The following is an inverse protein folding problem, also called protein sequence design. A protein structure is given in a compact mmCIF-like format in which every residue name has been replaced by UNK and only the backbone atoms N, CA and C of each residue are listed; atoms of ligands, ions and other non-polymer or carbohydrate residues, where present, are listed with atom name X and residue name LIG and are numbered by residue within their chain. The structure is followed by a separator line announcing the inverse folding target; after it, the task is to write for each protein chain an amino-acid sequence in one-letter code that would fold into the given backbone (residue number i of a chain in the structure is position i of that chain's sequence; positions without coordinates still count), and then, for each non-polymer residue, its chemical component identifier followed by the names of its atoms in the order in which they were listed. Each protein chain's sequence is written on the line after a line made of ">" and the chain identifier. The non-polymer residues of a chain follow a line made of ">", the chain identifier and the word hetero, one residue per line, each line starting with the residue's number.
data_IF_300478053609
#
_entry.id   IF_300478053609
#
_cell.length_a   1.000
_cell.length_b   1.000
_cell.length_c   1.000
_cell.angle_alpha   90.00
_cell.angle_beta   90.00
_cell.angle_gamma   90.00
#
_symmetry.space_group_name_H-M   'P 1'
#
loop_
_entity.id
_entity.type
_entity.pdbx_description
1 polymer ?
#
# COMPACT_ATOMS: atom_id res chain seq x y z
N UNK A 1 -4.42 -4.03 12.21
CA UNK A 1 -4.44 -2.76 12.50
C UNK A 1 -3.68 -1.61 11.48
N UNK A 2 -3.92 -0.20 10.55
CA UNK A 2 -3.12 0.00 10.06
C UNK A 2 -2.71 1.19 10.29
N UNK A 3 -1.69 1.32 10.63
CA UNK A 3 -1.21 2.66 11.35
C UNK A 3 -1.70 3.97 10.59
N UNK A 4 -2.46 5.29 10.54
CA UNK A 4 -2.71 6.38 9.88
C UNK A 4 -1.79 7.43 10.77
N UNK A 5 -1.46 8.54 9.92
CA UNK A 5 -0.87 9.17 9.88
C UNK A 5 -1.54 10.70 9.25
N UNK A 6 -1.56 11.94 9.85
CA UNK A 6 -1.64 13.30 9.56
C UNK A 6 -1.45 13.42 7.73
N UNK A 7 0.20 13.80 8.00
CA UNK A 7 0.39 13.44 6.72
C UNK A 7 1.79 12.90 6.40
N UNK A 8 2.57 12.55 5.03
CA UNK A 8 3.98 11.91 4.75
C UNK A 8 4.77 12.68 5.62
N UNK A 9 4.42 13.97 5.69
CA UNK A 9 6.10 15.19 6.74
C UNK A 9 5.52 14.79 8.06
N UNK A 10 4.41 14.76 8.74
CA UNK A 10 4.30 14.38 10.21
C UNK A 10 3.69 12.65 10.36
N UNK A 11 5.11 12.16 10.49
CA UNK A 11 5.07 10.31 10.70
C UNK A 11 4.48 9.96 12.51
N UNK A 12 3.74 11.29 13.14
CA UNK A 12 3.69 10.27 13.96
C UNK A 12 2.06 10.01 13.96
N UNK A 13 2.15 8.56 14.41
CA UNK A 13 0.81 8.10 14.36
C UNK A 13 -0.28 8.88 15.51
N UNK A 14 -1.55 9.21 14.45
CA UNK A 14 -2.75 9.68 14.82
C UNK A 14 -4.14 8.89 15.00
N UNK A 15 -4.18 7.71 14.31
CA UNK A 15 -4.98 7.01 14.48
C UNK A 15 -5.01 5.72 14.05
N UNK A 16 -5.74 4.84 13.48
CA UNK A 16 -5.24 3.33 12.78
C UNK A 16 -7.01 2.71 12.75
N UNK A 17 -6.66 2.29 10.76
CA UNK A 17 -7.89 1.24 10.70
C UNK A 17 -8.01 0.14 11.43
N UNK A 18 -8.73 -0.79 11.74
CA UNK A 18 -8.40 -2.06 12.48
C UNK A 18 -8.07 -3.13 11.24
N UNK A 19 -8.70 -3.16 10.02
CA UNK A 19 -8.21 -4.09 8.81
C UNK A 19 -8.14 -3.85 7.41
N UNK A 20 -7.59 -4.11 6.44
CA UNK A 20 -7.71 -3.50 5.18
C UNK A 20 -8.92 -3.15 4.52
N UNK A 21 -9.84 -4.05 5.08
CA UNK A 21 -11.57 -3.38 4.64
C UNK A 21 -11.71 -2.41 5.10
N UNK A 22 -11.49 -1.52 6.77
CA UNK A 22 -12.27 -0.68 6.94
C UNK A 22 -11.57 0.79 6.03
N UNK A 23 -10.22 0.39 6.01
CA UNK A 23 -8.94 1.46 4.85
C UNK A 23 -9.54 1.29 3.71
N UNK A 24 -10.25 0.16 3.10
CA UNK A 24 -10.39 0.62 1.69
C UNK A 24 -12.19 1.35 1.52
N UNK A 25 -12.51 0.86 2.68
CA UNK A 25 -14.06 1.71 2.90
C UNK A 25 -13.62 2.97 2.77
N UNK A 26 -12.80 3.72 3.61
CA UNK A 26 -12.71 4.73 3.85
C UNK A 26 -12.28 5.34 2.27
N UNK A 27 -11.61 4.75 1.53
CA UNK A 27 -10.95 4.97 0.15
C UNK A 27 -11.91 5.20 -0.39
N UNK A 28 -13.26 4.04 -0.58
CA UNK A 28 -14.53 4.19 -1.39
C UNK A 28 -15.06 5.54 -0.63
N UNK A 29 -15.28 5.74 0.25
CA UNK A 29 -16.49 7.09 0.84
C UNK A 29 -15.96 7.33 2.23
N UNK A 30 -15.00 8.43 1.66
CA UNK A 30 -13.90 9.65 2.54
C UNK A 30 -14.96 11.11 2.31
N UNK A 31 -15.04 11.84 3.51
CA UNK A 31 -15.64 12.97 4.00
C UNK A 31 -14.94 13.40 2.59
N UNK A 32 -16.06 14.28 2.23
CA UNK A 32 -16.61 15.19 1.19
C UNK A 32 -15.38 16.08 1.14
N UNK A 33 -14.55 16.59 2.12
CA UNK A 33 -13.39 17.63 1.81
C UNK A 33 -12.34 16.85 1.44
N UNK A 34 -12.38 15.21 1.50
CA UNK A 34 -11.15 14.73 1.28
C UNK A 34 -11.25 14.55 -0.10
N UNK A 35 -12.41 14.19 -0.63
CA UNK A 35 -12.90 13.93 -1.98
C UNK A 35 -12.58 15.30 -2.85
N UNK A 36 -13.00 16.49 -2.46
CA UNK A 36 -12.52 17.47 -3.17
C UNK A 36 -10.89 17.58 -3.21
N UNK A 37 -10.55 17.41 -2.49
CA UNK A 37 -8.97 18.13 -2.24
C UNK A 37 -8.01 16.60 -3.36
N UNK A 38 -8.91 15.84 -3.39
CA UNK A 38 -8.05 13.92 -3.97
C UNK A 38 -8.25 14.61 -5.64
N UNK A 39 -9.75 15.51 -5.88
CA UNK A 39 -10.06 15.48 -7.20
C UNK A 39 -9.40 16.90 -7.64
N UNK A 40 -9.16 17.73 -6.69
CA UNK A 40 -8.43 18.78 -7.20
C UNK A 40 -7.09 18.68 -7.07
N UNK A 41 -6.25 17.40 -6.76
CA UNK A 41 -5.16 16.95 -6.75
C UNK A 41 -4.74 16.21 -8.32
N UNK A 42 -5.69 15.95 -8.82
CA UNK A 42 -5.50 14.99 -9.97
C UNK A 42 -6.01 16.16 -10.95
N UNK A 43 -6.34 17.04 -11.07
CA UNK A 43 -6.25 18.26 -12.11
C UNK A 43 -5.19 19.23 -12.29
N UNK A 44 -3.48 18.32 -11.48
CA UNK A 44 -2.64 19.37 -11.47
C UNK A 44 -1.81 18.52 -11.90
N UNK A 45 -0.64 19.31 -12.62
CA UNK A 45 0.74 17.99 -12.99
C UNK A 45 1.21 17.40 -11.80
N UNK A 46 1.35 16.15 -11.88
CA UNK A 46 2.39 15.42 -11.10
C UNK A 46 3.80 16.24 -10.52
N UNK A 47 4.09 17.01 -11.30
CA UNK A 47 5.70 18.04 -11.02
C UNK A 47 5.43 19.18 -10.10
N UNK A 48 4.30 19.44 -10.16
CA UNK A 48 4.02 21.14 -10.00
C UNK A 48 4.04 20.75 -8.55
N UNK A 49 4.58 22.03 -8.25
CA UNK A 49 4.98 22.48 -6.67
C UNK A 49 3.71 22.39 -5.63
N UNK A 50 2.08 22.25 -6.09
CA UNK A 50 0.82 22.49 -5.81
C UNK A 50 0.39 20.96 -5.15
N UNK A 51 0.83 19.92 -6.34
CA UNK A 51 0.71 18.43 -5.85
C UNK A 51 1.46 17.95 -4.95
N UNK A 52 2.77 18.24 -5.16
CA UNK A 52 3.78 18.17 -4.11
C UNK A 52 3.05 18.08 -3.12
N UNK A 53 2.56 19.63 -2.74
CA UNK A 53 2.33 19.92 -1.20
C UNK A 53 1.28 19.16 -0.96
N UNK A 54 0.15 18.77 -1.89
CA UNK A 54 -1.29 18.62 -1.31
C UNK A 54 -0.42 17.04 -0.85
N UNK A 55 -0.04 16.53 -1.83
CA UNK A 55 0.54 15.11 -1.42
C UNK A 55 1.42 14.55 -0.17
N UNK A 56 2.25 15.80 0.15
CA UNK A 56 2.68 15.60 1.57
C UNK A 56 2.67 15.93 2.54
N UNK A 57 2.01 17.33 2.78
CA UNK A 57 1.63 18.19 4.07
C UNK A 57 -0.14 17.85 3.70
N UNK A 58 -0.94 17.78 3.38
CA UNK A 58 -2.69 18.10 2.98
C UNK A 58 -2.79 16.59 3.63
N UNK A 59 -2.68 15.62 2.89
CA UNK A 59 -2.85 14.17 2.49
C UNK A 59 -2.40 13.33 3.99
N UNK A 60 -3.52 12.54 4.43
CA UNK A 60 -3.44 11.69 5.45
C UNK A 60 -3.06 10.13 4.79
N UNK A 61 -2.03 9.40 5.71
CA UNK A 61 -1.53 8.35 5.10
C UNK A 61 -1.26 7.41 5.53
N UNK A 62 -0.84 6.27 5.48
CA UNK A 62 -1.04 4.95 6.19
C UNK A 62 0.02 3.94 5.33
N UNK A 63 0.80 3.06 6.86
CA UNK A 63 1.70 2.15 5.97
C UNK A 63 0.86 0.81 6.26
N UNK A 64 0.67 0.30 5.31
CA UNK A 64 0.36 -1.14 5.59
C UNK A 64 1.01 -2.34 5.78
N UNK A 65 2.40 -2.76 5.87
CA UNK A 65 3.07 -3.66 5.47
C UNK A 65 3.02 -3.94 6.99
N UNK A 66 3.30 -2.89 7.64
CA UNK A 66 4.08 -3.02 9.12
C UNK A 66 3.23 -2.18 9.85
N UNK A 67 2.91 -2.54 11.40
CA UNK A 67 2.54 -1.52 12.66
C UNK A 67 4.47 -1.46 12.92
N UNK A 68 4.28 0.21 13.97
CA UNK A 68 5.10 0.62 14.43
C UNK A 68 4.96 0.63 16.08
N UNK A 69 5.98 0.78 16.86
CA UNK A 69 5.95 1.28 18.66
C UNK A 69 6.29 2.87 18.58
N UNK A 70 6.07 2.96 19.94
CA UNK A 70 6.51 4.94 20.14
C UNK A 70 5.40 5.62 19.36
N UNK A 71 4.57 5.03 19.00
CA UNK A 71 3.10 6.20 18.22
C UNK A 71 4.27 7.21 16.68
N UNK A 72 5.22 6.85 16.50
CA UNK A 72 5.69 7.15 15.09
C UNK A 72 6.75 6.02 14.30
N UNK A 73 5.98 6.18 12.74
CA UNK A 73 6.29 5.82 11.98
C UNK A 73 7.62 5.81 11.15
N UNK A 74 8.58 4.67 11.51
CA UNK A 74 9.86 5.00 11.10
C UNK A 74 10.11 3.40 11.38
N UNK A 75 11.26 2.78 10.38
CA UNK A 75 12.01 1.83 10.39
C UNK A 75 12.71 1.28 11.56
N UNK A 76 13.05 2.27 12.37
CA UNK A 76 14.07 1.55 13.85
C UNK A 76 12.54 1.50 14.86
N UNK A 77 10.91 1.56 14.15
CA UNK A 77 10.14 1.63 15.52
C UNK A 77 9.27 0.61 15.22
N UNK A 78 9.66 -0.32 13.84
CA UNK A 78 8.69 -1.30 13.76
C UNK A 78 8.73 -2.34 15.06
N UNK A 79 7.50 -2.81 15.27
CA UNK A 79 6.40 -3.67 16.34
C UNK A 79 5.93 -4.74 15.28
N UNK A 80 5.34 -4.98 14.23
CA UNK A 80 5.34 -6.45 14.22
C UNK A 80 4.53 -5.94 12.45
N UNK A 81 4.82 -6.97 11.39
CA UNK A 81 3.82 -7.26 10.26
C UNK A 81 2.16 -7.25 10.21
N UNK A 82 1.88 -6.55 9.64
CA UNK A 82 0.30 -6.14 9.76
C UNK A 82 -0.32 -7.96 9.14
N UNK A 83 0.15 -9.05 8.55
CA UNK A 83 -0.07 -9.79 7.46
C UNK A 83 -0.55 -9.66 5.99
N UNK A 84 0.36 -8.62 5.72
CA UNK A 84 0.29 -7.92 4.59
C UNK A 84 1.18 -7.81 3.62
N UNK A 85 1.54 -7.76 2.53
CA UNK A 85 2.47 -6.97 1.57
C UNK A 85 1.49 -5.97 1.02
N UNK A 86 2.45 -4.91 0.58
CA UNK A 86 1.97 -3.76 -0.37
C UNK A 86 2.77 -3.80 -1.38
N UNK A 87 2.28 -3.40 -2.51
CA UNK A 87 3.02 -3.42 -3.58
C UNK A 87 2.30 -2.31 -4.24
N UNK A 88 3.48 -1.25 -4.94
CA UNK A 88 3.42 0.07 -5.38
C UNK A 88 3.75 0.23 -6.71
N UNK A 89 2.50 0.16 -7.71
CA UNK A 89 2.60 -0.30 -8.92
C UNK A 89 2.48 1.73 -9.53
N UNK A 90 3.92 1.95 -10.52
CA UNK A 90 3.59 3.42 -11.11
C UNK A 90 3.13 3.11 -12.32
N UNK A 91 2.43 4.33 -13.03
CA UNK A 91 2.00 4.20 -14.60
C UNK A 91 1.31 3.22 -14.89
N UNK A 92 0.51 2.50 -14.33
CA UNK A 92 -0.29 1.32 -14.54
C UNK A 92 -1.11 0.89 -13.49
N UNK A 93 -2.31 0.73 -14.19
CA UNK A 93 -4.15 0.51 -13.65
C UNK A 93 -4.20 -0.94 -14.04
N UNK A 94 -5.43 -0.97 -13.29
CA UNK A 94 -6.07 -2.31 -13.21
C UNK A 94 -6.81 -2.90 -15.13
N UNK A 95 -6.71 -1.51 -15.73
CA UNK A 95 -6.97 -1.54 -17.02
C UNK A 95 -5.59 -2.43 -17.77
N UNK A 96 -4.45 -2.09 -17.48
CA UNK A 96 -2.92 -2.67 -18.27
C UNK A 96 -2.50 -3.64 -17.62
N UNK A 97 -3.07 -4.90 -16.77
CA UNK A 97 -2.95 -6.12 -16.48
C UNK A 97 -3.75 -7.27 -15.79
N UNK A 98 -3.96 -8.23 -15.79
CA UNK A 98 -4.35 -9.10 -14.95
C UNK A 98 -4.27 -8.91 -13.02
N UNK A 99 -5.21 -8.84 -12.40
CA UNK A 99 -5.30 -8.86 -11.29
C UNK A 99 -5.46 -10.22 -10.93
N UNK A 100 -4.61 -10.60 -10.60
CA UNK A 100 -5.23 -12.10 -9.66
C UNK A 100 -5.35 -12.16 -8.21
N UNK A 101 -6.91 -11.87 -8.25
CA UNK A 101 -8.08 -12.04 -7.20
C UNK A 101 -7.93 -13.02 -6.14
N UNK A 102 -7.59 -14.56 -6.91
CA UNK A 102 -7.31 -15.51 -5.93
C UNK A 102 -6.48 -14.75 -4.78
N UNK A 103 -5.51 -14.01 -4.82
CA UNK A 103 -4.21 -13.67 -3.82
C UNK A 103 -4.23 -12.33 -3.15
N UNK A 104 -4.98 -11.43 -4.32
CA UNK A 104 -4.60 -9.91 -3.97
C UNK A 104 -5.83 -9.74 -3.36
N UNK A 105 -6.10 -9.33 -2.42
CA UNK A 105 -6.87 -9.02 -1.40
C UNK A 105 -7.65 -7.39 -1.43
N UNK A 106 -6.74 -6.66 -1.77
CA UNK A 106 -7.26 -5.35 -1.68
C UNK A 106 -6.22 -4.40 -3.06
N UNK A 107 -7.06 -3.65 -3.67
CA UNK A 107 -6.26 -2.81 -4.63
C UNK A 107 -7.05 -1.13 -4.86
N UNK A 108 -6.41 -0.11 -4.78
CA UNK A 108 -7.10 0.80 -5.14
C UNK A 108 -5.74 2.02 -6.02
N UNK A 109 -6.30 2.77 -6.83
CA UNK A 109 -5.91 3.67 -7.42
C UNK A 109 -5.13 4.92 -6.66
N UNK A 110 -3.70 5.54 -7.27
CA UNK A 110 -3.01 6.31 -6.48
C UNK A 110 -3.42 7.59 -6.52
N UNK A 111 -3.15 8.47 -5.63
CA UNK A 111 -3.54 9.91 -5.81
C UNK A 111 -3.71 10.70 -7.12
N UNK A 112 -2.99 10.32 -8.15
CA UNK A 112 -2.46 10.89 -9.25
C UNK A 112 -4.01 9.92 -10.15
N UNK A 113 -4.21 9.05 -9.93
CA UNK A 113 -5.07 8.05 -11.03
C UNK A 113 -4.13 7.04 -11.85
N UNK A 114 -2.82 7.40 -12.26
CA UNK A 114 -2.18 6.55 -12.92
C UNK A 114 -1.45 5.47 -12.23
N UNK A 115 -1.66 5.08 -11.28
CA UNK A 115 -0.75 3.74 -10.85
C UNK A 115 -1.84 3.45 -9.68
N UNK A 116 -1.21 2.53 -9.14
CA UNK A 116 -1.67 1.60 -8.39
C UNK A 116 -1.35 0.94 -6.88
N UNK A 117 -2.03 1.03 -5.89
CA UNK A 117 -1.57 0.11 -4.30
C UNK A 117 -2.47 -1.48 -4.63
N UNK A 118 -1.18 -1.87 -4.88
CA UNK A 118 -1.93 -3.70 -4.43
C UNK A 118 -1.82 -3.94 -3.16
N UNK A 119 -2.73 -5.00 -2.51
CA UNK A 119 -2.34 -5.78 -1.27
C UNK A 119 -2.37 -7.13 -1.32
N UNK A 120 -1.93 -8.15 -0.87
CA UNK A 120 -1.60 -9.62 -0.53
C UNK A 120 -1.51 -9.60 0.85
N UNK A 121 -2.12 -11.18 0.89
CA UNK A 121 -2.33 -11.32 2.39
C UNK A 121 -1.07 -12.42 2.44
N UNK A 122 0.30 -12.09 3.11
CA UNK A 122 0.90 -13.26 3.59
C UNK A 122 0.94 -13.89 4.78
N UNK A 123 2.00 -14.87 5.14
CA UNK A 123 2.42 -15.45 6.49
C UNK A 123 4.06 -15.17 6.41
N UNK A 124 4.46 -15.20 7.55
CA UNK A 124 6.29 -15.10 7.41
C UNK A 124 6.91 -13.55 7.08
N UNK A 125 6.01 -12.78 6.93
CA UNK A 125 6.88 -11.70 6.46
C UNK A 125 7.83 -11.52 7.58
N UNK A 126 8.82 -10.53 7.06
CA UNK A 126 9.59 -9.89 8.14
C UNK A 126 10.67 -8.61 7.35
N UNK A 127 11.07 -7.46 8.41
CA UNK A 127 11.64 -6.47 7.86
C UNK A 127 12.79 -7.47 6.83
N UNK A 128 13.47 -8.30 7.37
CA UNK A 128 14.80 -8.54 6.73
C UNK A 128 14.21 -9.50 5.41
N UNK A 129 13.72 -10.29 4.95
CA UNK A 129 12.84 -10.60 3.98
C UNK A 129 11.96 -9.72 3.03
N UNK A 130 11.91 -8.77 3.40
CA UNK A 130 10.37 -7.67 3.17
C UNK A 130 10.87 -7.70 1.18
N UNK A 131 12.08 -7.17 0.88
CA UNK A 131 12.23 -6.51 -0.32
C UNK A 131 12.47 -8.37 -1.50
N UNK A 132 13.01 -9.58 -0.91
CA UNK A 132 12.48 -10.57 -1.53
C UNK A 132 11.42 -10.96 -1.63
N UNK A 133 10.62 -10.93 -0.59
CA UNK A 133 9.41 -11.21 -0.67
C UNK A 133 8.54 -10.72 -1.47
N UNK A 134 8.11 -9.53 -1.66
CA UNK A 134 7.92 -8.50 -2.48
C UNK A 134 8.41 -8.87 -4.15
N UNK A 135 9.37 -8.74 -4.13
CA UNK A 135 9.87 -9.53 -5.85
C UNK A 135 9.26 -10.81 -6.15
N UNK A 136 9.60 -11.47 -5.16
CA UNK A 136 9.00 -12.80 -5.35
C UNK A 136 7.81 -13.29 -5.79
N UNK A 137 6.85 -12.10 -5.25
CA UNK A 137 5.09 -12.53 -4.78
C UNK A 137 5.10 -11.34 -6.24
N UNK A 138 5.55 -10.57 -6.74
CA UNK A 138 5.21 -9.40 -7.67
C UNK A 138 5.58 -10.84 -8.99
N UNK A 139 6.45 -11.29 -9.07
CA UNK A 139 6.84 -12.26 -10.31
C UNK A 139 5.83 -13.03 -10.30
N UNK A 140 5.38 -13.61 -9.28
CA UNK A 140 4.40 -15.17 -9.31
C UNK A 140 3.02 -14.51 -9.54
N UNK A 141 2.78 -13.05 -9.13
CA UNK A 141 1.25 -12.91 -9.25
C UNK A 141 1.26 -11.76 -10.89
N UNK A 142 2.56 -11.55 -11.75
CA UNK A 142 2.85 -11.06 -12.52
C UNK A 142 2.38 -9.66 -12.84
N UNK A 143 3.08 -9.38 -10.84
CA UNK A 143 2.59 -7.61 -10.94
C UNK A 143 4.15 -6.82 -11.53
N UNK A 144 4.06 -5.53 -12.15
CA UNK A 144 5.20 -4.43 -11.71
C UNK A 144 5.98 -4.50 -10.75
N UNK A 145 6.76 -4.47 -10.82
CA UNK A 145 8.00 -4.38 -9.90
C UNK A 145 9.15 -3.63 -9.69
N UNK A 146 9.01 -2.61 -8.81
CA UNK A 146 10.09 -1.71 -8.71
C UNK A 146 10.65 -1.91 -6.97
N UNK A 147 12.08 -2.31 -7.23
CA UNK A 147 12.79 -2.20 -6.10
C UNK A 147 13.04 -1.48 -5.35
N UNK A 148 13.06 -0.35 -5.81
CA UNK A 148 12.80 1.12 -4.95
C UNK A 148 11.45 1.88 -4.25
N UNK A 149 10.89 0.98 -4.71
CA UNK A 149 9.12 1.44 -3.91
C UNK A 149 9.33 0.40 -2.91
N UNK A 150 10.06 -0.60 -2.33
CA UNK A 150 10.26 -1.43 -1.20
C UNK A 150 10.79 -0.40 -0.09
N UNK A 151 10.32 -0.35 0.93
CA UNK A 151 10.35 0.15 2.07
C UNK A 151 9.23 -0.03 3.47
N UNK A 152 10.30 -0.89 4.47
CA UNK A 152 9.13 -0.95 6.00
C UNK A 152 8.57 -0.31 5.85
N UNK A 153 8.98 1.08 5.98
CA UNK A 153 8.23 2.59 6.44
C UNK A 153 7.41 2.91 5.30
N UNK A 154 7.12 2.37 4.01
CA UNK A 154 6.54 2.72 3.12
C UNK A 154 5.26 3.51 3.41
N UNK A 155 4.59 4.59 2.78
CA UNK A 155 3.63 5.40 3.22
C UNK A 155 3.11 5.52 1.80
N UNK A 156 1.74 4.73 2.18
CA UNK A 156 0.48 5.41 1.05
C UNK A 156 -0.49 6.18 1.26
N UNK A 157 -0.53 7.34 0.64
CA UNK A 157 -1.43 8.50 0.53
C UNK A 157 -3.07 7.81 0.89
N UNK A 158 -3.90 8.45 1.31
CA UNK A 158 -4.92 7.98 1.38
C UNK A 158 -5.68 8.83 0.43
N UNK A 159 -6.18 8.32 -0.42
CA UNK A 159 -6.61 8.62 -1.81
C UNK A 159 -7.76 8.46 -2.17
N UNK A 160 -8.60 8.92 -2.96
CA UNK A 160 -10.57 8.29 -3.22
C UNK A 160 -10.58 7.63 -4.62
N UNK A 161 -10.66 6.45 -4.43
CA UNK A 161 -11.63 5.66 -5.58
C UNK A 161 -12.27 4.69 -5.15
N UNK A 162 -13.96 5.11 -5.59
CA UNK A 162 -15.07 4.60 -5.53
C UNK A 162 -14.86 2.98 -6.09
N UNK A 163 -14.05 2.55 -6.96
CA UNK A 163 -13.86 1.44 -7.31
C UNK A 163 -12.48 0.69 -6.99
N UNK A 164 -12.54 0.93 -5.69
CA UNK A 164 -11.29 0.35 -4.63
C UNK A 164 -11.88 -0.90 -4.29
N UNK A 165 -10.83 -2.12 -4.66
CA UNK A 165 -11.45 -3.56 -4.51
C UNK A 165 -10.99 -3.73 -3.04
N UNK A 166 -12.15 -4.64 -2.63
CA UNK A 166 -11.53 -5.41 -1.36
C UNK A 166 -12.17 -7.16 -1.21
N UNK A 167 -11.64 -8.12 -0.80
CA UNK A 167 -12.03 -9.49 -0.54
C UNK A 167 -11.06 -10.04 0.70
N UNK A 168 -11.94 -10.35 1.55
CA UNK A 168 -10.98 -11.12 2.82
C UNK A 168 -11.09 -12.58 2.47
N UNK A 169 -11.85 -13.02 1.59
CA UNK A 169 -11.80 -14.73 1.17
C UNK A 169 -10.90 -14.74 0.09
N UNK A 170 -9.24 -14.37 0.14
CA UNK A 170 -8.08 -15.03 -0.34
C UNK A 170 -6.85 -15.76 0.06
N UNK A 171 -6.60 -16.38 -0.92
CA UNK A 171 -5.34 -17.36 -0.44
C UNK A 171 -4.03 -16.40 -0.14
N UNK A 172 -3.71 -17.01 0.99
CA UNK A 172 -2.34 -16.50 2.24
C UNK A 172 -1.18 -17.02 1.55
N UNK A 173 -0.14 -15.87 0.88
CA UNK A 173 1.07 -16.78 0.65
C UNK A 173 2.09 -17.07 1.55
N UNK A 174 2.45 -18.13 2.25
CA UNK A 174 3.47 -18.13 2.63
C UNK A 174 4.70 -18.17 2.58
N UNK A 175 5.55 -16.98 3.05
CA UNK A 175 6.83 -16.10 2.17
C UNK A 175 7.72 -17.45 2.19
N UNK A 176 8.13 -18.08 3.39
CA UNK A 176 9.09 -18.94 3.40
C UNK A 176 9.09 -20.40 2.28
N UNK A 177 8.07 -20.80 2.24
CA UNK A 177 7.89 -21.61 1.13
C UNK A 177 7.97 -20.89 -0.29
N UNK A 178 7.13 -19.95 -0.66
CA UNK A 178 7.78 -18.77 -1.64
C UNK A 178 9.68 -19.14 -1.94
N UNK A 179 10.34 -18.45 -1.01
CA UNK A 179 11.89 -18.58 -1.09
C UNK A 179 12.05 -19.82 -1.81
N UNK A 180 12.03 -20.62 -0.09
CA UNK A 180 12.64 -22.15 -0.61
C UNK A 180 12.15 -22.91 -2.12
N UNK A 181 10.88 -22.89 -2.41
CA UNK A 181 10.45 -23.30 -4.19
C UNK A 181 11.63 -22.78 -5.03
N UNK A 182 12.13 -21.77 -4.88
CA UNK A 182 12.98 -20.89 -5.65
C UNK A 182 14.32 -20.78 -5.77
N UNK A 183 15.24 -21.18 -4.40
CA UNK A 183 16.31 -21.88 -4.07
C UNK A 183 16.59 -23.25 -4.98
N UNK A 184 15.48 -24.29 -4.79
CA UNK A 184 15.82 -25.45 -5.66
C UNK A 184 15.56 -25.76 -7.05
N UNK A 185 15.41 -24.31 -7.96
CA UNK A 185 15.04 -24.17 -9.35
C UNK A 185 16.28 -23.19 -9.43
N UNK A 186 16.89 -23.02 -8.72
CA UNK A 186 18.69 -22.70 -9.36
C UNK A 186 19.81 -23.75 -9.09
#
# INVERSE_FOLDING_TARGET
>A
MINKIESCKKRQITDSFQNIGDLVEFIKSPPPEHIELVNHARTLDRDSEEYKNIKINRMPAVSVGFNFANGYIKGGNIFSPTGYLYIDVDGLTEEDFEINTAYVCAYWRSLSNTGMSIVVKVEGLTSDNLKIATSKIAELLDIPYDDRAVSIDRLTVLTYDPKAYYNDNTEVIPIMLTIFLWIYFL
#
